data_IF_450450144438
#
_entry.id   IF_450450144438
#
_cell.length_a   1.000
_cell.length_b   1.000
_cell.length_c   1.000
_cell.angle_alpha   90.00
_cell.angle_beta   90.00
_cell.angle_gamma   90.00
#
_symmetry.space_group_name_H-M   'P 1'
#
loop_
_entity.id
_entity.type
_entity.pdbx_description
1 polymer ?
#
# COMPACT_ATOMS: atom_id res chain seq x y z
N UNK A 1 -0.67 27.47 38.56
CA UNK A 1 0.01 27.22 37.70
C UNK A 1 1.42 26.27 38.23
N UNK A 2 1.33 25.08 37.35
CA UNK A 2 0.74 24.55 36.21
C UNK A 2 1.73 22.76 35.96
N UNK A 3 0.87 21.76 35.41
CA UNK A 3 1.34 20.88 34.60
C UNK A 3 1.59 19.66 36.11
N UNK A 4 0.56 18.60 36.29
CA UNK A 4 0.57 17.50 36.76
C UNK A 4 1.06 17.02 35.73
N UNK A 5 2.22 16.40 35.24
CA UNK A 5 2.48 15.37 34.27
C UNK A 5 1.21 13.56 34.45
N UNK A 6 1.02 13.70 33.77
CA UNK A 6 0.40 12.15 33.54
C UNK A 6 1.38 11.39 32.42
N UNK A 7 1.71 10.60 33.42
CA UNK A 7 2.38 9.41 32.14
C UNK A 7 1.56 8.47 31.69
N UNK A 8 1.36 8.24 30.56
CA UNK A 8 0.86 7.60 30.29
C UNK A 8 1.05 6.04 30.38
N UNK A 9 0.41 5.38 31.22
CA UNK A 9 0.90 3.73 31.50
C UNK A 9 0.37 3.40 30.34
N UNK A 10 1.52 2.57 29.14
CA UNK A 10 1.23 1.49 28.52
C UNK A 10 1.55 0.05 29.36
N UNK A 11 0.65 -0.04 29.10
CA UNK A 11 -0.11 -1.33 29.40
C UNK A 11 0.61 -2.33 28.11
N UNK A 12 1.29 -3.24 27.65
CA UNK A 12 1.19 -4.50 27.02
C UNK A 12 0.54 -5.15 27.10
N UNK A 13 -0.64 -4.93 25.56
CA UNK A 13 -1.43 -6.33 25.87
C UNK A 13 -0.80 -7.56 25.72
N UNK A 14 -1.08 -8.43 26.50
CA UNK A 14 -1.12 -9.99 26.17
C UNK A 14 -1.47 -10.33 25.88
N UNK A 15 -1.24 -10.90 24.44
CA UNK A 15 -2.27 -11.92 23.59
C UNK A 15 -1.95 -13.30 24.29
N UNK A 16 -2.31 -13.82 24.79
CA UNK A 16 -2.78 -15.48 25.04
C UNK A 16 -3.50 -15.81 24.23
N UNK A 17 -3.06 -16.28 22.57
CA UNK A 17 -4.52 -16.85 22.00
C UNK A 17 -3.48 -18.10 20.92
N UNK A 18 -4.39 -19.29 21.57
CA UNK A 18 -3.37 -20.90 21.04
C UNK A 18 -4.22 -20.79 19.30
N UNK A 19 -3.00 -21.09 18.60
CA UNK A 19 -3.30 -21.55 17.12
C UNK A 19 -1.66 -22.04 16.53
N UNK A 20 -1.96 -23.06 17.13
CA UNK A 20 -0.82 -24.02 16.61
C UNK A 20 -0.76 -24.40 14.84
N UNK A 21 0.11 -23.02 14.11
CA UNK A 21 0.62 -23.81 13.09
C UNK A 21 2.31 -24.25 13.36
N UNK A 22 2.28 -25.85 13.07
CA UNK A 22 3.49 -26.29 13.30
C UNK A 22 4.97 -25.70 12.66
N UNK A 23 5.86 -25.41 14.01
CA UNK A 23 7.20 -25.03 13.48
C UNK A 23 7.70 -26.72 12.93
N UNK A 24 8.36 -25.95 11.38
CA UNK A 24 9.52 -27.15 11.46
C UNK A 24 10.99 -26.79 10.79
N UNK A 25 11.72 -26.56 11.90
CA UNK A 25 12.88 -26.74 11.80
C UNK A 25 14.17 -25.94 11.09
N UNK A 26 15.14 -25.04 11.02
CA UNK A 26 16.12 -24.76 11.15
C UNK A 26 16.54 -26.01 10.71
N UNK A 27 17.79 -26.00 9.30
CA UNK A 27 19.08 -26.35 9.45
C UNK A 27 19.95 -25.25 8.55
N UNK A 28 20.57 -24.75 9.51
CA UNK A 28 21.63 -23.63 8.93
C UNK A 28 23.15 -24.61 8.05
N UNK A 29 23.87 -24.07 7.72
CA UNK A 29 25.28 -24.28 7.10
C UNK A 29 25.13 -24.85 5.87
N UNK A 30 25.65 -24.00 4.72
CA UNK A 30 27.29 -24.02 4.23
C UNK A 30 27.52 -22.48 3.57
N UNK A 31 29.12 -22.11 4.28
CA UNK A 31 29.34 -20.60 3.39
C UNK A 31 30.31 -21.15 2.51
N UNK A 32 30.31 -21.35 1.52
CA UNK A 32 31.42 -21.82 0.30
C UNK A 32 31.93 -20.63 -0.57
N UNK A 33 32.70 -20.30 -0.50
CA UNK A 33 33.28 -20.04 -1.60
C UNK A 33 33.31 -18.83 -2.70
N UNK A 34 33.75 -17.53 -2.66
CA UNK A 34 34.29 -16.94 -3.79
C UNK A 34 33.83 -17.45 -5.14
N UNK A 35 33.21 -17.01 -5.73
CA UNK A 35 32.76 -17.49 -6.55
C UNK A 35 33.19 -15.70 -7.74
N UNK A 36 34.34 -15.71 -8.28
CA UNK A 36 34.54 -14.70 -8.90
C UNK A 36 34.00 -14.27 -10.64
N UNK A 37 32.37 -13.59 -10.44
CA UNK A 37 31.80 -13.46 -11.29
C UNK A 37 32.49 -12.56 -12.32
N UNK A 38 33.25 -12.53 -12.93
CA UNK A 38 33.79 -12.11 -14.32
C UNK A 38 33.16 -10.95 -15.07
N UNK A 39 33.16 -10.14 -14.74
CA UNK A 39 31.98 -8.95 -15.57
C UNK A 39 32.34 -9.20 -17.18
N UNK A 40 32.17 -10.58 -18.03
CA UNK A 40 32.37 -10.19 -19.21
C UNK A 40 31.48 -9.13 -19.66
N UNK A 41 31.63 -7.77 -20.35
CA UNK A 41 31.16 -7.03 -21.31
C UNK A 41 31.13 -7.88 -22.63
N UNK A 42 30.89 -8.49 -23.07
CA UNK A 42 30.71 -9.36 -24.51
C UNK A 42 29.60 -8.14 -24.77
N UNK A 43 30.15 -7.09 -25.62
CA UNK A 43 29.44 -6.23 -26.50
C UNK A 43 29.40 -6.81 -27.68
N UNK A 44 27.98 -7.93 -27.68
CA UNK A 44 27.42 -8.35 -28.96
C UNK A 44 26.79 -7.30 -29.68
N UNK A 45 26.98 -7.12 -30.79
CA UNK A 45 26.68 -6.36 -31.98
C UNK A 45 24.96 -6.99 -31.99
N UNK A 46 24.03 -6.10 -31.62
CA UNK A 46 22.65 -7.43 -32.15
C UNK A 46 21.94 -8.15 -31.53
N UNK A 47 21.43 -8.03 -30.68
CA UNK A 47 20.71 -8.61 -29.59
C UNK A 47 19.08 -8.07 -30.37
N UNK A 48 18.73 -7.99 -31.50
CA UNK A 48 17.71 -8.14 -32.60
C UNK A 48 16.59 -9.60 -32.28
N UNK A 49 15.88 -9.35 -31.42
CA UNK A 49 14.76 -10.61 -31.04
C UNK A 49 15.39 -11.48 -30.11
N UNK A 50 14.86 -10.61 -28.81
CA UNK A 50 14.96 -11.80 -27.79
C UNK A 50 13.35 -12.36 -28.05
N UNK A 51 12.76 -13.82 -28.24
CA UNK A 51 11.43 -13.63 -28.18
C UNK A 51 10.80 -13.75 -26.75
N UNK A 52 11.31 -12.56 -26.06
CA UNK A 52 10.47 -12.21 -24.68
C UNK A 52 9.82 -10.74 -24.63
N UNK A 53 10.03 -10.49 -25.96
CA UNK A 53 8.60 -9.63 -26.65
C UNK A 53 7.34 -10.49 -26.40
N UNK A 54 6.94 -10.36 -24.79
CA UNK A 54 5.78 -11.15 -25.10
C UNK A 54 4.95 -9.35 -25.64
N UNK A 55 3.89 -9.48 -26.26
CA UNK A 55 3.02 -8.18 -26.44
C UNK A 55 2.00 -8.48 -25.30
N UNK A 56 2.68 -7.97 -24.34
CA UNK A 56 1.51 -6.83 -23.38
C UNK A 56 1.59 -5.94 -23.60
N UNK A 57 1.46 -5.32 -24.77
CA UNK A 57 0.34 -3.77 -24.62
C UNK A 57 -0.63 -3.91 -23.41
N UNK A 58 0.26 -3.71 -22.54
CA UNK A 58 -0.67 -2.94 -21.12
C UNK A 58 -0.98 -1.88 -21.71
N UNK A 59 -2.27 -2.00 -22.26
CA UNK A 59 -3.07 -0.61 -22.21
C UNK A 59 -2.37 0.29 -21.26
N UNK A 60 -1.63 1.48 -21.16
CA UNK A 60 -1.00 2.61 -19.69
C UNK A 60 -1.99 3.48 -20.44
N UNK A 61 -3.16 2.92 -19.85
CA UNK A 61 -4.25 3.93 -19.21
C UNK A 61 -3.54 4.81 -18.33
N UNK A 62 -3.40 5.97 -18.03
CA UNK A 62 -2.66 6.92 -16.79
C UNK A 62 -4.10 6.45 -15.97
N UNK A 63 -3.83 6.54 -14.76
CA UNK A 63 -5.03 6.39 -14.12
C UNK A 63 -5.45 7.44 -13.54
N UNK A 64 -6.87 7.72 -13.52
CA UNK A 64 -7.71 8.87 -13.55
C UNK A 64 -7.99 9.09 -12.11
N UNK A 65 -8.81 10.49 -11.32
CA UNK A 65 -8.71 10.71 -10.28
C UNK A 65 -9.81 9.76 -10.01
N UNK A 66 -10.84 9.79 -11.05
CA UNK A 66 -11.80 8.39 -10.30
C UNK A 66 -11.70 7.04 -10.05
N UNK A 67 -10.56 6.60 -10.65
CA UNK A 67 -9.75 5.39 -9.89
C UNK A 67 -9.14 5.49 -8.68
N UNK A 68 -8.93 6.36 -8.24
CA UNK A 68 -8.73 6.72 -6.86
C UNK A 68 -9.91 6.45 -5.85
N UNK A 69 -11.04 6.20 -6.14
CA UNK A 69 -12.41 6.60 -5.21
C UNK A 69 -12.15 4.88 -4.37
N UNK A 70 -12.08 3.34 -4.86
CA UNK A 70 -11.78 2.38 -4.21
C UNK A 70 -10.96 2.73 -3.19
N UNK A 71 -9.88 3.15 -3.46
CA UNK A 71 -9.10 2.81 -2.13
C UNK A 71 -9.31 4.35 -1.35
N UNK A 72 -9.85 5.26 -1.83
CA UNK A 72 -10.00 6.31 -0.94
C UNK A 72 -11.00 5.71 -0.02
N UNK A 73 -12.40 4.98 -0.81
CA UNK A 73 -13.58 4.76 0.06
C UNK A 73 -13.26 3.96 1.30
N UNK A 74 -12.09 2.91 1.05
CA UNK A 74 -11.59 2.30 1.61
C UNK A 74 -10.95 3.26 3.22
N UNK A 75 -10.38 3.88 2.96
CA UNK A 75 -9.85 4.97 3.82
C UNK A 75 -10.78 5.17 5.22
N UNK A 76 -11.79 5.99 4.41
CA UNK A 76 -13.16 6.58 4.57
C UNK A 76 -13.56 5.62 5.89
N UNK A 77 -13.54 4.44 5.17
CA UNK A 77 -14.75 3.28 5.98
C UNK A 77 -13.60 3.19 7.34
N UNK A 78 -12.50 2.91 7.06
CA UNK A 78 -11.59 2.50 8.05
C UNK A 78 -11.42 3.62 9.40
N UNK A 79 -11.67 5.03 8.50
CA UNK A 79 -11.49 6.41 9.55
C UNK A 79 -13.27 6.39 10.19
N UNK A 80 -14.15 5.77 9.89
CA UNK A 80 -15.23 5.90 10.81
C UNK A 80 -15.00 4.79 11.88
N UNK A 81 -15.00 3.37 11.27
CA UNK A 81 -14.54 2.70 12.70
C UNK A 81 -13.21 3.27 13.49
N UNK A 82 -12.46 4.05 13.37
CA UNK A 82 -11.78 4.52 14.21
C UNK A 82 -12.21 5.74 15.22
N UNK A 83 -12.84 6.29 14.93
CA UNK A 83 -13.87 7.13 15.49
C UNK A 83 -14.98 6.52 16.56
N UNK A 84 -15.24 5.30 15.86
CA UNK A 84 -15.89 4.53 17.37
C UNK A 84 -17.79 4.27 16.29
N UNK A 85 -17.40 4.96 15.01
CA UNK A 85 -19.10 4.84 14.29
C UNK A 85 -19.14 3.49 13.70
N UNK A 86 -20.31 3.25 13.79
CA UNK A 86 -20.71 2.00 12.97
C UNK A 86 -21.10 1.99 11.25
N UNK A 87 -20.10 1.90 10.73
CA UNK A 87 -20.01 1.66 9.17
C UNK A 87 -21.10 1.23 8.52
N UNK A 88 -22.04 0.28 8.49
CA UNK A 88 -23.07 -0.48 8.75
C UNK A 88 -24.86 -0.09 8.68
N UNK A 89 -24.78 1.02 9.92
CA UNK A 89 -25.69 2.04 10.06
C UNK A 89 -26.21 2.51 8.82
N UNK A 90 -27.62 2.60 8.52
CA UNK A 90 -28.05 3.12 7.39
C UNK A 90 -27.37 4.58 6.56
N UNK A 91 -27.47 5.43 7.63
CA UNK A 91 -26.69 6.79 7.09
C UNK A 91 -25.79 6.59 7.07
N UNK A 92 -24.84 5.97 6.88
CA UNK A 92 -23.48 5.55 6.86
C UNK A 92 -22.90 4.85 5.63
N UNK A 93 -23.64 3.72 5.23
CA UNK A 93 -23.38 2.74 4.14
C UNK A 93 -23.12 3.66 2.90
N UNK A 94 -23.39 4.93 2.59
CA UNK A 94 -23.26 5.05 1.52
C UNK A 94 -21.97 6.68 1.81
N UNK A 95 -21.55 6.96 3.08
CA UNK A 95 -20.87 8.19 3.44
C UNK A 95 -19.42 7.74 2.68
N UNK A 96 -18.43 6.18 3.00
CA UNK A 96 -17.27 6.58 2.52
C UNK A 96 -16.82 7.00 1.10
N UNK A 97 -18.01 6.17 0.27
CA UNK A 97 -17.90 6.58 -1.66
C UNK A 97 -18.06 8.11 -1.43
N UNK A 98 -18.94 8.54 -0.86
CA UNK A 98 -19.63 10.36 -0.68
C UNK A 98 -18.72 10.68 -0.59
N UNK A 99 -17.44 11.08 0.77
CA UNK A 99 -16.58 11.24 1.12
C UNK A 99 -15.15 11.34 0.41
N UNK A 100 -14.74 9.90 -0.39
CA UNK A 100 -13.76 9.92 -1.35
C UNK A 100 -14.32 11.00 -2.58
N UNK A 101 -15.52 10.84 -3.09
CA UNK A 101 -15.63 11.98 -4.07
C UNK A 101 -15.56 12.82 -3.96
N UNK A 102 -16.06 13.63 -2.84
CA UNK A 102 -16.44 15.23 -2.36
C UNK A 102 -15.02 15.35 -1.80
N UNK A 103 -13.68 14.51 -1.32
CA UNK A 103 -12.41 15.00 -1.49
C UNK A 103 -11.81 14.96 -2.73
N UNK A 104 -11.80 14.36 -3.76
CA UNK A 104 -11.47 14.58 -4.74
C UNK A 104 -11.85 15.52 -5.71
N UNK A 105 -12.98 16.17 -5.24
CA UNK A 105 -13.96 17.40 -5.75
C UNK A 105 -13.06 18.71 -5.29
N UNK A 106 -12.95 18.61 -4.08
CA UNK A 106 -12.25 20.06 -3.49
C UNK A 106 -10.94 20.03 -3.48
N UNK A 107 -9.93 18.77 -3.77
CA UNK A 107 -8.79 19.06 -4.69
C UNK A 107 -8.85 19.16 -5.79
N UNK A 108 -9.46 19.29 -6.67
CA UNK A 108 -9.20 19.04 -8.44
C UNK A 108 -8.83 20.37 -8.84
N UNK A 109 -8.51 21.53 -8.45
CA UNK A 109 -7.77 22.45 -8.61
C UNK A 109 -5.90 22.09 -9.03
N UNK A 110 -5.42 21.25 -8.03
CA UNK A 110 -4.21 20.38 -8.59
C UNK A 110 -4.23 20.09 -10.05
N UNK A 111 -4.78 19.74 -10.92
CA UNK A 111 -4.89 19.28 -12.13
C UNK A 111 -5.48 20.64 -12.91
N UNK A 112 -5.64 21.50 -12.45
CA UNK A 112 -5.93 22.64 -13.59
C UNK A 112 -5.07 23.77 -13.70
N UNK A 113 -4.62 24.07 -14.83
CA UNK A 113 -3.58 24.64 -15.00
C UNK A 113 -4.19 26.15 -15.42
N UNK A 114 -4.19 27.29 -14.18
CA UNK A 114 -4.55 28.88 -14.90
C UNK A 114 -3.64 29.26 -16.10
N UNK A 115 -4.54 29.38 -16.84
CA UNK A 115 -4.03 30.21 -18.38
C UNK A 115 -3.71 31.96 -17.59
N UNK A 116 -2.26 31.98 -18.18
CA UNK A 116 -2.02 33.52 -17.84
C UNK A 116 -2.04 34.54 -18.92
#
# INVERSE_FOLDING_TARGET
>A
MSAESNAVNTTNIVVNGKGTSKLKQQHAVEISAVGTRTRTTSISAGHEKCSFHYDLELEHKPLTREDMIPEMTTAYFKLLQSLGEDPSREGLLKTPGRAAKAMLFFTKGYDQTIPG
#
